data_IF_022203729728
#
_entry.id   IF_022203729728
#
_cell.length_a   1.000
_cell.length_b   1.000
_cell.length_c   1.000
_cell.angle_alpha   90.00
_cell.angle_beta   90.00
_cell.angle_gamma   90.00
#
_symmetry.space_group_name_H-M   'P 1'
#
loop_
_entity.id
_entity.type
_entity.pdbx_description
1 polymer ?
#
# COMPACT_ATOMS: atom_id res chain seq x y z
N UNK A 1 -2.98 -7.11 -27.00
CA UNK A 1 -3.87 -6.24 -25.91
C UNK A 1 -3.03 -6.08 -24.61
N UNK A 2 -1.91 -6.85 -24.58
CA UNK A 2 -0.94 -6.54 -23.14
C UNK A 2 -0.76 -5.38 -23.21
N UNK A 3 0.03 -5.09 -24.42
CA UNK A 3 1.03 -3.54 -24.49
C UNK A 3 0.10 -2.22 -24.67
N UNK A 4 -1.04 -2.31 -24.79
CA UNK A 4 -1.91 -0.96 -23.94
C UNK A 4 -2.32 -0.68 -22.67
N UNK A 5 -1.97 -1.40 -21.60
CA UNK A 5 -2.19 -1.33 -20.40
C UNK A 5 -1.39 -0.91 -19.72
N UNK A 6 0.65 -1.49 -20.40
CA UNK A 6 1.44 -0.51 -20.04
C UNK A 6 1.84 0.42 -20.50
N UNK A 7 1.17 1.35 -21.28
CA UNK A 7 1.69 2.11 -21.92
C UNK A 7 0.50 3.40 -21.18
N UNK A 8 -0.67 3.08 -20.61
CA UNK A 8 -1.60 3.94 -20.05
C UNK A 8 -0.84 3.90 -18.33
N UNK A 9 -0.49 3.23 -17.74
CA UNK A 9 0.37 3.29 -16.78
C UNK A 9 1.75 3.84 -16.16
N UNK A 10 2.07 3.36 -17.32
CA UNK A 10 3.29 3.94 -17.47
C UNK A 10 3.78 5.74 -18.04
N UNK A 11 2.74 6.06 -18.64
CA UNK A 11 2.31 7.42 -19.61
C UNK A 11 1.90 8.14 -18.34
N UNK A 12 1.16 8.13 -17.53
CA UNK A 12 0.40 8.59 -16.24
C UNK A 12 1.84 8.87 -15.50
N UNK A 13 2.24 7.95 -15.06
CA UNK A 13 3.41 7.95 -14.06
C UNK A 13 4.53 8.97 -14.39
N UNK A 14 5.12 8.19 -15.79
CA UNK A 14 6.13 8.95 -16.28
C UNK A 14 6.03 10.60 -16.49
N UNK A 15 5.45 11.19 -16.03
CA UNK A 15 4.86 12.49 -15.87
C UNK A 15 5.23 13.10 -14.44
N UNK A 16 4.65 12.30 -13.42
CA UNK A 16 4.76 11.85 -12.20
C UNK A 16 5.54 12.04 -11.60
N UNK A 17 6.80 11.35 -12.20
CA UNK A 17 8.19 10.37 -11.87
C UNK A 17 9.13 11.41 -11.49
N UNK A 18 9.21 12.94 -10.83
CA UNK A 18 10.62 13.59 -10.59
C UNK A 18 10.71 13.41 -9.29
N UNK A 19 10.24 12.55 -8.34
CA UNK A 19 10.57 12.12 -6.88
C UNK A 19 10.17 10.72 -6.53
N UNK A 20 11.46 10.51 -5.52
CA UNK A 20 11.72 9.06 -5.58
C UNK A 20 10.84 8.29 -4.45
N UNK A 21 9.82 9.44 -3.92
CA UNK A 21 8.60 8.09 -3.46
C UNK A 21 7.15 8.03 -4.51
N UNK A 22 7.34 8.52 -5.76
CA UNK A 22 6.42 8.24 -6.72
C UNK A 22 6.81 6.81 -7.18
N UNK A 23 8.51 6.70 -7.22
CA UNK A 23 8.66 5.50 -7.87
C UNK A 23 8.00 3.82 -7.18
N UNK A 24 8.36 4.02 -6.07
CA UNK A 24 7.58 2.80 -5.57
C UNK A 24 6.16 2.63 -5.73
N UNK A 25 5.48 3.76 -5.52
CA UNK A 25 4.00 3.61 -5.83
C UNK A 25 3.97 3.10 -7.32
N UNK A 26 4.34 4.07 -8.02
CA UNK A 26 4.42 3.46 -9.46
C UNK A 26 4.55 2.02 -9.36
N UNK A 27 5.38 1.28 -9.17
CA UNK A 27 6.30 -0.11 -9.16
C UNK A 27 5.15 -1.22 -8.53
N UNK A 28 4.55 -0.64 -7.22
CA UNK A 28 3.33 -1.30 -6.77
C UNK A 28 2.35 -1.48 -8.02
N UNK A 29 2.02 -0.19 -8.39
CA UNK A 29 0.65 -0.60 -8.84
C UNK A 29 0.87 -1.17 -10.35
N UNK A 30 2.22 -1.09 -10.83
CA UNK A 30 2.56 -2.17 -12.32
C UNK A 30 2.53 -3.28 -11.81
N UNK A 31 3.06 -3.69 -10.64
CA UNK A 31 3.12 -4.95 -9.90
C UNK A 31 1.97 -5.54 -9.80
N UNK A 32 1.28 -5.16 -9.36
CA UNK A 32 -0.47 -5.35 -8.87
C UNK A 32 -0.78 -6.02 -9.85
N UNK A 33 -1.09 -4.62 -11.27
CA UNK A 33 -1.92 -4.83 -12.33
C UNK A 33 -1.23 -6.23 -13.52
N UNK A 34 -0.18 -6.41 -13.26
CA UNK A 34 0.36 -7.17 -14.01
C UNK A 34 0.35 -9.06 -13.21
N UNK A 35 0.01 -8.91 -12.41
CA UNK A 35 -0.28 -10.34 -11.29
C UNK A 35 -1.65 -10.12 -11.31
N UNK A 36 -2.63 -9.28 -11.34
CA UNK A 36 -4.00 -9.59 -11.55
C UNK A 36 -4.73 -8.40 -12.39
N UNK A 37 -4.50 -9.38 -13.87
CA UNK A 37 -4.51 -8.17 -15.31
C UNK A 37 -6.26 -8.11 -15.25
N UNK A 38 -6.96 -7.15 -15.75
CA UNK A 38 -8.58 -7.10 -15.54
C UNK A 38 -9.08 -6.88 -14.12
N UNK A 39 -8.85 -6.97 -13.14
CA UNK A 39 -9.21 -6.77 -11.93
C UNK A 39 -9.35 -5.11 -11.62
N UNK A 40 -9.98 -4.26 -10.63
CA UNK A 40 -9.63 -3.52 -9.78
C UNK A 40 -9.16 -3.67 -8.27
N UNK A 41 -7.92 -2.98 -8.30
CA UNK A 41 -7.49 -3.29 -7.17
C UNK A 41 -7.41 -1.90 -6.40
N UNK A 42 -7.11 -2.66 -5.10
CA UNK A 42 -6.60 -1.68 -3.70
C UNK A 42 -5.67 -2.10 -3.48
N UNK A 43 -4.70 -1.19 -3.44
CA UNK A 43 -3.04 -1.50 -3.11
C UNK A 43 -2.65 -0.69 -1.94
N UNK A 44 -2.48 -1.85 -0.78
CA UNK A 44 -2.30 -0.86 0.86
C UNK A 44 -0.39 -1.16 0.97
N UNK A 45 0.65 -0.53 0.91
CA UNK A 45 1.88 -0.98 1.03
C UNK A 45 2.62 -0.31 2.13
N UNK A 46 2.57 -1.06 3.14
CA UNK A 46 2.90 -0.75 4.45
C UNK A 46 4.53 -0.49 4.89
N UNK A 47 4.98 0.49 4.44
CA UNK A 47 6.27 1.07 4.53
C UNK A 47 6.54 1.57 5.69
N UNK A 48 7.60 2.68 5.58
CA UNK A 48 7.90 3.59 6.54
C UNK A 48 6.81 4.91 6.29
N UNK A 49 6.14 4.81 5.41
CA UNK A 49 4.62 5.61 4.81
C UNK A 49 3.76 4.60 4.67
N UNK A 50 2.11 4.33 4.93
CA UNK A 50 1.16 3.45 4.59
C UNK A 50 0.59 4.24 3.00
N UNK A 51 0.91 3.74 1.42
CA UNK A 51 0.35 3.95 0.67
C UNK A 51 -1.12 3.22 0.64
N UNK A 52 -2.04 4.18 -0.17
CA UNK A 52 -3.87 3.20 -0.16
C UNK A 52 -3.76 4.12 -1.24
N UNK A 53 -3.36 3.02 -2.71
CA UNK A 53 -3.70 3.29 -4.05
C UNK A 53 -4.84 2.57 -5.44
N UNK A 54 -5.18 3.13 -5.84
CA UNK A 54 -6.15 2.85 -6.46
C UNK A 54 -6.16 1.91 -8.05
N UNK A 55 -6.21 1.04 -8.84
CA UNK A 55 -5.79 1.21 -10.10
C UNK A 55 -7.38 0.12 -10.77
N UNK A 56 -7.53 1.01 -11.28
CA UNK A 56 -8.89 0.31 -12.24
C UNK A 56 -8.70 -1.30 -13.11
N UNK A 57 -9.65 -1.81 -13.52
CA UNK A 57 -9.43 -2.84 -14.12
C UNK A 57 -8.67 -3.03 -15.58
N UNK A 58 -9.30 -1.72 -16.42
CA UNK A 58 -8.44 -1.32 -17.71
C UNK A 58 -7.08 -0.99 -17.07
N UNK A 59 -6.45 -0.62 -16.23
CA UNK A 59 -4.88 -0.61 -16.08
C UNK A 59 -4.60 0.98 -15.71
N UNK A 60 -5.86 1.53 -14.78
CA UNK A 60 -5.41 3.08 -15.31
C UNK A 60 -5.38 3.60 -13.74
N UNK A 61 -4.18 3.75 -13.10
CA UNK A 61 -4.37 4.62 -11.78
C UNK A 61 -5.10 6.01 -11.36
N UNK A 62 -6.07 5.51 -10.48
CA UNK A 62 -7.03 6.40 -9.90
C UNK A 62 -6.90 7.38 -9.14
N UNK A 63 -5.65 6.88 -8.30
CA UNK A 63 -5.04 7.96 -7.40
C UNK A 63 -4.81 7.57 -6.02
N UNK A 64 -4.38 7.72 -5.22
CA UNK A 64 -4.33 7.47 -3.77
C UNK A 64 -3.86 8.51 -2.59
N UNK A 65 -3.72 7.56 -1.29
CA UNK A 65 -3.50 8.29 -0.08
C UNK A 65 -2.39 7.94 0.71
N UNK A 66 -1.22 8.82 1.27
CA UNK A 66 -0.14 8.79 1.62
C UNK A 66 -0.82 8.87 3.51
N UNK A 67 -0.25 7.90 4.40
CA UNK A 67 -0.54 8.32 5.68
C UNK A 67 0.90 7.44 6.54
N UNK A 68 0.70 8.03 7.56
CA UNK A 68 2.23 7.45 8.26
C UNK A 68 2.53 6.40 8.96
N UNK A 69 3.42 5.47 8.43
CA UNK A 69 3.29 3.65 8.73
C UNK A 69 3.74 3.54 10.33
N UNK A 70 3.94 2.65 10.71
CA UNK A 70 3.72 1.74 12.14
C UNK A 70 4.62 2.76 12.55
N UNK A 71 6.42 2.98 12.81
CA UNK A 71 6.97 3.52 13.45
C UNK A 71 7.31 4.90 13.40
N UNK A 72 6.88 5.57 12.08
CA UNK A 72 6.51 6.71 12.32
C UNK A 72 5.49 7.19 13.58
N UNK A 73 4.02 6.42 13.71
CA UNK A 73 3.13 6.94 14.66
C UNK A 73 3.70 6.71 16.09
N UNK A 74 4.14 5.71 16.08
CA UNK A 74 5.64 5.29 17.56
C UNK A 74 6.09 6.56 17.92
N UNK A 75 7.02 6.79 16.99
CA UNK A 75 8.14 7.96 17.18
C UNK A 75 7.17 9.07 17.13
N UNK A 76 6.05 9.96 16.49
CA UNK A 76 5.51 10.65 16.75
C UNK A 76 5.19 10.75 18.21
N UNK A 77 4.33 9.88 18.48
CA UNK A 77 4.14 9.82 20.12
C UNK A 77 5.06 10.46 21.31
N UNK A 78 6.16 9.82 20.74
CA UNK A 78 7.45 9.68 21.70
C UNK A 78 7.83 11.19 21.26
N UNK A 79 8.13 11.45 20.43
CA UNK A 79 8.97 12.70 20.20
C UNK A 79 8.31 14.52 20.45
N UNK A 80 6.58 14.20 20.25
CA UNK A 80 6.12 15.02 20.28
C UNK A 80 5.19 15.38 21.48
N UNK A 81 5.61 14.07 22.22
CA UNK A 81 4.69 14.02 23.79
C UNK A 81 5.70 14.17 25.10
N UNK A 82 5.71 14.63 26.25
CA UNK A 82 6.48 15.02 27.32
C UNK A 82 7.27 13.98 28.15
N UNK A 83 6.09 12.48 28.08
CA UNK A 83 6.30 11.37 28.88
C UNK A 83 5.80 10.22 28.43
N UNK A 84 5.47 9.91 26.96
CA UNK A 84 4.69 8.59 26.24
C UNK A 84 6.45 7.94 26.00
N UNK A 85 6.60 6.53 26.31
CA UNK A 85 7.72 5.71 26.19
C UNK A 85 7.84 5.49 24.28
N UNK A 86 8.90 5.21 23.53
CA UNK A 86 9.12 4.53 22.72
C UNK A 86 8.54 3.57 22.49
N UNK A 87 8.01 3.26 21.71
CA UNK A 87 6.90 1.49 21.87
C UNK A 87 7.88 1.23 20.37
N UNK A 88 7.27 -0.24 20.41
CA UNK A 88 7.57 -1.32 19.39
C UNK A 88 5.94 -2.33 18.38
N UNK A 89 5.95 -2.27 17.44
CA UNK A 89 4.84 -3.50 17.02
C UNK A 89 4.29 -4.60 17.52
N UNK A 90 3.55 -4.71 17.58
CA UNK A 90 3.14 -6.14 18.58
C UNK A 90 2.19 -6.77 17.87
N UNK A 91 1.96 -8.73 17.86
CA UNK A 91 0.85 -9.15 17.38
C UNK A 91 -0.47 -9.35 18.24
N UNK A 92 -0.28 -8.44 19.18
CA UNK A 92 -1.59 -8.64 20.18
C UNK A 92 -2.27 -7.86 19.31
N UNK A 93 -3.47 -8.47 20.06
CA UNK A 93 -4.75 -7.88 18.85
C UNK A 93 -5.92 -7.16 19.99
N UNK A 94 -5.46 -6.67 21.06
CA UNK A 94 -6.79 -6.20 22.06
C UNK A 94 -6.91 -5.16 21.73
N UNK A 95 -8.48 -4.88 21.84
CA UNK A 95 -9.06 -3.57 21.91
C UNK A 95 -8.48 -2.02 22.35
N UNK A 96 -8.56 -2.18 23.55
CA UNK A 96 -8.04 -1.31 24.41
C UNK A 96 -6.82 -1.95 25.37
N UNK A 97 -6.16 -1.45 25.45
CA UNK A 97 -4.60 -1.06 26.41
C UNK A 97 -5.27 -0.62 27.71
N UNK A 98 -4.39 -1.74 28.74
CA UNK A 98 -4.30 -1.76 30.22
C UNK A 98 -3.52 -0.34 30.55
N UNK A 99 -2.69 -0.51 30.24
CA UNK A 99 -1.11 0.36 30.41
C UNK A 99 -0.87 1.34 29.70
N UNK A 100 -0.03 2.08 29.76
CA UNK A 100 -0.10 3.11 28.52
C UNK A 100 0.96 2.56 27.58
N UNK A 101 1.71 1.76 27.62
CA UNK A 101 2.62 1.05 26.90
C UNK A 101 1.92 -0.15 26.13
N UNK A 102 0.96 -0.67 26.34
CA UNK A 102 -0.34 -1.19 25.29
C UNK A 102 -1.10 0.11 25.32
N UNK A 103 -1.74 0.77 25.98
CA UNK A 103 -2.85 1.85 25.07
C UNK A 103 -1.72 2.33 23.49
N UNK A 104 -0.78 2.84 23.88
CA UNK A 104 -0.02 3.17 22.40
C UNK A 104 0.04 2.30 21.43
N UNK A 105 0.75 1.13 21.96
CA UNK A 105 0.65 -0.21 20.81
C UNK A 105 -1.03 -0.18 20.58
N UNK A 106 -1.91 -0.66 21.38
CA UNK A 106 -2.96 -0.91 20.42
C UNK A 106 -3.80 0.46 19.64
N UNK A 107 -3.08 1.65 20.39
CA UNK A 107 -3.82 2.67 19.43
C UNK A 107 -3.53 3.05 17.70
N UNK A 108 -1.61 2.90 18.15
CA UNK A 108 -1.05 2.60 16.90
C UNK A 108 -1.74 1.82 15.40
N UNK A 109 -1.07 0.28 16.22
CA UNK A 109 -1.75 -0.54 15.54
C UNK A 109 -3.51 -0.82 15.16
N UNK A 110 -4.68 -0.90 16.25
CA UNK A 110 -5.73 -0.39 15.60
C UNK A 110 -6.06 0.46 14.86
N UNK A 111 -5.70 1.86 15.12
CA UNK A 111 -5.83 3.22 14.52
C UNK A 111 -5.83 2.48 13.13
N UNK A 112 -4.52 2.38 12.37
CA UNK A 112 -4.24 1.93 11.14
C UNK A 112 -5.04 0.89 10.69
N UNK A 113 -5.42 -0.52 11.11
CA UNK A 113 -6.53 -1.49 10.98
C UNK A 113 -7.56 -0.84 10.11
N UNK A 114 -8.24 0.11 11.56
CA UNK A 114 -9.31 0.67 11.00
C UNK A 114 -9.59 1.85 10.39
N UNK A 115 -8.49 2.50 9.88
CA UNK A 115 -8.13 3.35 8.41
C UNK A 115 -8.03 2.60 7.54
N UNK A 116 -7.87 1.63 6.82
CA UNK A 116 -7.39 0.44 6.27
C UNK A 116 -9.08 0.06 5.58
N UNK A 117 -9.77 -0.51 7.09
CA UNK A 117 -10.86 -1.10 7.08
C UNK A 117 -11.34 0.07 6.37
N UNK A 118 -11.73 1.54 6.52
CA UNK A 118 -12.51 2.20 6.33
C UNK A 118 -12.53 2.58 5.24
N UNK A 119 -11.35 2.48 4.32
CA UNK A 119 -11.12 2.69 2.75
C UNK A 119 -11.80 1.99 2.47
N UNK A 120 -11.60 0.40 2.92
CA UNK A 120 -12.29 -0.71 2.40
C UNK A 120 -13.73 -0.48 2.41
N UNK A 121 -14.77 -0.38 3.41
CA UNK A 121 -15.90 -0.29 3.64
C UNK A 121 -16.38 0.91 2.57
N UNK A 122 -15.87 1.79 2.36
CA UNK A 122 -16.23 3.09 1.49
C UNK A 122 -16.10 2.49 -0.04
N UNK A 123 -15.06 1.66 -0.61
CA UNK A 123 -15.10 1.54 -1.77
C UNK A 123 -15.19 0.09 -2.30
N UNK A 124 -15.51 -0.77 -1.75
CA UNK A 124 -16.47 -2.02 -2.05
C UNK A 124 -17.74 -1.50 -2.62
N UNK A 125 -18.73 -1.03 -2.02
CA UNK A 125 -20.01 -0.75 -2.76
C UNK A 125 -19.83 0.52 -4.14
N UNK A 126 -18.67 1.13 -4.25
CA UNK A 126 -18.53 1.92 -5.26
C UNK A 126 -17.93 1.40 -6.58
N UNK A 127 -17.46 0.09 -6.01
CA UNK A 127 -15.78 -0.67 -7.12
C UNK A 127 -16.37 -2.10 -7.57
N UNK A 128 -17.08 -2.57 -8.42
CA UNK A 128 -17.34 -4.00 -8.80
C UNK A 128 -15.80 -4.87 -8.30
N UNK A 129 -15.66 -5.84 -7.88
CA UNK A 129 -15.29 -6.91 -7.83
C UNK A 129 -13.61 -6.33 -7.46
N UNK A 130 -14.25 -5.38 -6.40
CA UNK A 130 -12.56 -4.67 -6.02
C UNK A 130 -11.26 -6.08 -5.67
N UNK A 131 -10.39 -6.00 -5.30
CA UNK A 131 -9.12 -7.26 -5.05
C UNK A 131 -7.93 -6.31 -3.83
N UNK A 132 -8.54 -6.68 -2.74
CA UNK A 132 -7.27 -6.39 -2.07
C UNK A 132 -5.93 -6.40 -2.03
N UNK A 133 -4.72 -5.85 -2.06
CA UNK A 133 -3.74 -6.50 -2.38
C UNK A 133 -2.72 -5.15 -1.17
N UNK A 134 -2.28 -6.32 -0.42
CA UNK A 134 -0.81 -6.01 0.82
C UNK A 134 0.55 -6.01 0.40
N UNK A 135 1.29 -5.04 0.60
CA UNK A 135 2.77 -5.68 0.52
C UNK A 135 3.09 -4.51 1.17
N UNK A 136 4.38 -4.92 1.70
CA UNK A 136 5.72 -3.31 2.59
C UNK A 136 6.14 -5.11 3.93
N UNK A 137 7.09 -3.99 4.54
CA UNK A 137 7.33 -4.92 5.27
C UNK A 137 6.57 -4.93 6.87
N UNK A 138 5.46 -4.04 6.81
CA UNK A 138 4.93 -4.17 7.63
C UNK A 138 3.27 -4.90 7.53
N UNK A 139 2.99 -5.40 6.32
CA UNK A 139 1.71 -5.40 6.39
C UNK A 139 1.45 -7.23 6.89
N UNK A 140 2.77 -8.15 7.34
CA UNK A 140 1.90 -9.13 7.89
C UNK A 140 1.15 -9.26 9.25
N UNK A 141 1.36 -7.81 10.46
CA UNK A 141 0.69 -7.78 11.07
C UNK A 141 -1.09 -7.25 10.66
N UNK A 142 -1.31 -6.58 9.32
CA UNK A 142 -2.21 -6.43 9.22
C UNK A 142 -3.05 -7.84 8.26
N UNK A 143 -2.47 -8.15 7.90
CA UNK A 143 -3.10 -9.41 7.00
C UNK A 143 -4.27 -10.11 7.92
N UNK A 144 -3.68 -10.47 9.29
CA UNK A 144 -4.52 -10.93 10.16
C UNK A 144 -5.40 -10.19 11.48
N UNK A 145 -5.62 -9.08 11.01
CA UNK A 145 -5.98 -7.71 12.03
C UNK A 145 -7.48 -7.44 10.81
N UNK A 146 -7.11 -7.47 9.86
CA UNK A 146 -8.18 -7.42 8.98
C UNK A 146 -8.99 -8.02 8.14
N UNK A 147 -10.55 -7.98 8.48
CA UNK A 147 -11.27 -9.54 7.63
C UNK A 147 -11.74 -9.54 6.69
N UNK A 148 -10.85 -9.35 5.71
CA UNK A 148 -11.04 -9.14 4.04
C UNK A 148 -10.08 -10.47 3.61
N UNK A 149 -10.99 -10.50 2.71
CA UNK A 149 -9.54 -11.47 1.43
C UNK A 149 -8.46 -10.51 0.89
N UNK A 150 -7.35 -10.89 1.83
CA UNK A 150 -6.49 -10.32 0.94
C UNK A 150 -5.54 -11.15 0.53
N UNK A 151 -5.11 -10.44 -0.70
CA UNK A 151 -3.65 -11.08 -1.64
C UNK A 151 -2.65 -10.13 -0.87
N UNK A 152 -1.46 -11.45 -0.09
CA UNK A 152 -0.10 -10.71 0.25
C UNK A 152 0.67 -10.74 -0.56
N UNK A 153 1.92 -9.76 -1.09
CA UNK A 153 3.18 -9.84 -2.04
C UNK A 153 3.90 -9.29 -1.25
N UNK A 154 4.93 -9.68 -0.48
CA UNK A 154 5.92 -8.80 -0.55
C UNK A 154 7.03 -8.03 -0.86
N UNK A 155 7.08 -8.86 -2.43
CA UNK A 155 8.12 -8.51 -3.44
C UNK A 155 7.32 -7.80 -4.84
N UNK A 156 6.23 -7.26 -4.66
CA UNK A 156 4.97 -6.47 -5.17
C UNK A 156 5.98 -5.75 -6.11
N UNK A 157 6.52 -4.81 -5.18
CA UNK A 157 8.15 -3.55 -5.89
C UNK A 157 8.50 -4.06 -6.79
N UNK A 158 9.30 -4.82 -6.36
CA UNK A 158 10.42 -5.67 -7.07
C UNK A 158 9.67 -6.02 -8.72
N UNK A 159 8.92 -6.62 -8.54
CA UNK A 159 7.76 -7.20 -9.80
C UNK A 159 7.62 -6.37 -10.92
N UNK A 160 7.26 -4.45 -10.12
CA UNK A 160 6.82 -4.00 -10.66
C UNK A 160 7.61 -3.20 -11.57
N UNK A 161 9.58 -2.85 -10.71
CA UNK A 161 10.21 -2.38 -11.10
C UNK A 161 10.79 -3.30 -12.62
N UNK A 162 11.21 -4.55 -12.11
CA UNK A 162 11.29 -5.68 -13.21
C UNK A 162 10.60 -5.55 -14.55
N UNK A 163 9.34 -5.05 -14.29
CA UNK A 163 8.49 -4.78 -15.26
C UNK A 163 8.32 -3.49 -16.37
N UNK A 164 8.92 -2.54 -15.52
CA UNK A 164 9.06 -1.15 -16.25
C UNK A 164 10.65 -1.09 -16.59
N UNK A 165 11.41 -2.20 -16.33
CA UNK A 165 12.70 -2.14 -17.12
C UNK A 165 12.75 -3.21 -18.07
N UNK A 166 11.95 -4.17 -17.99
CA UNK A 166 11.27 -4.95 -19.44
C UNK A 166 11.09 -3.93 -20.48
N UNK A 167 9.77 -3.35 -20.45
CA UNK A 167 8.84 -2.23 -21.09
C UNK A 167 10.10 -1.33 -21.92
N UNK A 168 10.92 -0.32 -21.14
CA UNK A 168 11.78 0.36 -21.45
C UNK A 168 13.03 -0.37 -22.22
N UNK A 169 13.59 -1.81 -21.80
CA UNK A 169 14.75 -2.20 -22.66
C UNK A 169 13.78 -2.76 -24.19
N UNK A 170 12.48 -3.25 -24.19
CA UNK A 170 11.54 -3.49 -24.99
C UNK A 170 11.42 -2.68 -26.44
N UNK A 171 11.26 -0.87 -26.02
CA UNK A 171 10.53 -0.33 -26.97
C UNK A 171 12.53 0.70 -27.33
N UNK A 172 13.17 0.76 -26.66
CA UNK A 172 14.74 1.10 -27.17
C UNK A 172 15.07 0.18 -28.18
N UNK A 173 14.74 -1.37 -28.00
CA UNK A 173 15.12 -2.14 -29.22
C UNK A 173 14.42 -1.88 -30.54
N UNK A 174 13.20 -1.53 -30.60
CA UNK A 174 12.04 -1.17 -31.59
C UNK A 174 12.82 0.40 -32.28
N UNK A 175 13.48 1.68 -31.71
CA UNK A 175 13.66 2.29 -31.83
C UNK A 175 15.04 2.09 -33.07
#
# INVERSE_FOLDING_TARGET
VQGGLYRKLVAVYVGLLIRLGHIVIAAAAVGAASLYPGRNLLIVDFGTAITIDQVSADGVFRGGNISPGVQMRFRALHDYTAALPLCESCEDQTLLGRSTVEAIRQGVMNGIAFEIEGYIARLFPEIDALSIIFTGGDAKFFVKRIKNTIFAHCDLVFLGLNRILEYNASEESRR
#
